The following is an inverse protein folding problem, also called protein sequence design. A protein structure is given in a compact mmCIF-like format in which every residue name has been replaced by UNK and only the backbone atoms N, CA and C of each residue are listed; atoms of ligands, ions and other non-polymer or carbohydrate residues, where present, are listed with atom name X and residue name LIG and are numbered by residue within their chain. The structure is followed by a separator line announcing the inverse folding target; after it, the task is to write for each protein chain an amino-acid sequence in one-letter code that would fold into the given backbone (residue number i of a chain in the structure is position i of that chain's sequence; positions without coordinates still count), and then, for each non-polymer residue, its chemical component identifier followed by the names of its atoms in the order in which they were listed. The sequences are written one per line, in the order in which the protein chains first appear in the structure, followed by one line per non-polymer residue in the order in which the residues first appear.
data_IF_360399083856
#
_entry.id   IF_360399083856
#
_cell.length_a   1.000
_cell.length_b   1.000
_cell.length_c   1.000
_cell.angle_alpha   90.00
_cell.angle_beta   90.00
_cell.angle_gamma   90.00
#
_symmetry.space_group_name_H-M   'P 1'
#
loop_
_entity.id
_entity.type
_entity.pdbx_description
1 polymer ?
#
# COMPACT_ATOMS: atom_id res chain seq x y z
N UNK A 1 18.71 9.32 7.19
CA UNK A 1 20.22 9.95 6.93
C UNK A 1 20.11 10.08 5.48
N UNK A 2 21.84 10.66 4.71
CA UNK A 2 21.53 11.38 3.68
C UNK A 2 22.79 10.07 2.89
N UNK A 3 22.44 10.34 1.32
CA UNK A 3 22.50 9.15 0.65
C UNK A 3 24.47 8.69 0.34
N UNK A 4 25.13 9.62 1.33
CA UNK A 4 26.47 9.19 2.10
C UNK A 4 26.77 8.52 2.88
N UNK A 5 25.81 8.41 3.86
CA UNK A 5 25.24 7.74 5.42
C UNK A 5 25.54 6.00 4.74
N UNK A 6 24.63 5.84 3.82
CA UNK A 6 24.04 4.57 3.13
C UNK A 6 25.58 3.74 2.71
N UNK A 7 25.92 4.41 1.49
CA UNK A 7 27.28 4.18 1.26
C UNK A 7 28.41 3.86 2.39
N UNK A 8 28.50 4.27 3.08
CA UNK A 8 29.60 4.20 4.03
C UNK A 8 28.93 3.06 5.01
N UNK A 9 27.60 2.50 5.27
CA UNK A 9 27.46 1.48 5.96
C UNK A 9 27.60 0.50 4.75
N UNK A 10 27.12 0.38 3.46
CA UNK A 10 27.70 -0.62 2.35
C UNK A 10 28.84 -1.10 2.87
N UNK A 11 29.82 -0.06 2.62
CA UNK A 11 31.12 -0.56 2.68
C UNK A 11 32.08 -1.20 3.67
N UNK A 12 31.28 -0.48 5.06
CA UNK A 12 31.62 -1.28 6.20
C UNK A 12 30.70 -2.87 6.52
N UNK A 13 30.14 -3.28 5.95
CA UNK A 13 29.65 -4.51 5.62
C UNK A 13 30.12 -5.58 4.74
N UNK A 14 30.77 -4.40 3.47
CA UNK A 14 31.41 -5.33 3.15
C UNK A 14 32.76 -5.81 3.24
N UNK A 15 33.11 -4.69 3.94
CA UNK A 15 34.80 -4.93 4.59
C UNK A 15 34.77 -5.84 5.39
N UNK A 16 33.73 -6.25 6.26
CA UNK A 16 33.57 -7.44 7.44
C UNK A 16 33.98 -8.42 6.32
N UNK A 17 33.10 -8.98 5.70
CA UNK A 17 32.49 -10.17 4.92
C UNK A 17 33.31 -10.26 3.36
N UNK A 18 34.71 -9.77 3.22
CA UNK A 18 35.75 -9.80 2.19
C UNK A 18 36.30 -10.35 2.86
N UNK A 19 36.54 -11.84 3.71
CA UNK A 19 37.68 -12.70 3.62
C UNK A 19 38.54 -13.54 2.64
N UNK A 20 39.84 -13.53 2.67
CA UNK A 20 40.27 -14.49 1.96
C UNK A 20 40.34 -16.32 2.60
N UNK A 21 40.72 -16.64 1.55
CA UNK A 21 40.57 -18.27 1.71
C UNK A 21 41.30 -18.48 3.30
N UNK A 22 42.60 -17.94 3.26
CA UNK A 22 43.78 -17.95 4.54
C UNK A 22 42.85 -17.70 5.93
N UNK A 23 42.49 -16.42 5.32
CA UNK A 23 41.71 -15.75 6.97
C UNK A 23 40.36 -16.69 7.42
N UNK A 24 39.51 -16.92 6.59
CA UNK A 24 38.35 -18.00 7.05
C UNK A 24 39.26 -18.86 7.39
N UNK A 25 39.85 -19.60 7.22
CA UNK A 25 40.84 -21.00 8.02
C UNK A 25 41.48 -20.94 9.00
N UNK A 26 42.08 -19.33 9.13
CA UNK A 26 42.95 -19.19 10.58
C UNK A 26 41.76 -18.70 11.67
N UNK A 27 40.24 -18.08 11.21
CA UNK A 27 39.36 -17.51 11.74
C UNK A 27 38.73 -18.93 12.47
N UNK A 28 38.34 -19.84 11.83
CA UNK A 28 37.81 -21.11 12.17
C UNK A 28 38.63 -21.88 12.99
N UNK A 29 40.06 -21.83 12.79
CA UNK A 29 40.46 -22.50 13.45
C UNK A 29 41.14 -22.20 14.64
N UNK A 30 40.93 -20.95 15.21
CA UNK A 30 41.09 -20.23 16.38
C UNK A 30 39.85 -19.90 16.48
N UNK A 31 38.65 -19.86 16.14
CA UNK A 31 37.23 -20.21 17.04
C UNK A 31 37.15 -21.99 17.93
N UNK A 32 37.62 -22.76 16.76
CA UNK A 32 37.63 -23.79 17.73
C UNK A 32 38.23 -24.44 18.89
N UNK A 33 39.59 -23.48 18.78
CA UNK A 33 40.48 -23.90 20.13
C UNK A 33 40.86 -22.87 20.68
N UNK A 34 40.23 -21.54 20.78
CA UNK A 34 40.29 -20.27 21.83
C UNK A 34 40.98 -19.90 21.74
N UNK A 35 42.46 -20.16 21.81
CA UNK A 35 43.44 -19.27 21.58
C UNK A 35 44.33 -20.22 21.28
N UNK A 36 45.31 -19.40 20.49
CA UNK A 36 46.67 -19.84 19.40
C UNK A 36 47.51 -19.37 19.20
N UNK A 37 48.84 -20.09 18.77
CA UNK A 37 49.91 -18.68 18.55
C UNK A 37 50.15 -19.07 17.35
N UNK A 38 50.73 -18.30 16.47
CA UNK A 38 50.78 -17.92 15.32
C UNK A 38 51.46 -19.30 14.31
N UNK A 39 52.42 -20.01 15.20
CA UNK A 39 53.05 -21.42 14.69
C UNK A 39 51.95 -22.68 14.76
N UNK A 40 51.16 -22.47 15.94
CA UNK A 40 49.92 -23.66 16.13
C UNK A 40 48.97 -22.91 15.26
N UNK A 41 48.62 -22.01 14.45
CA UNK A 41 47.30 -21.42 12.91
C UNK A 41 48.59 -22.24 11.70
N UNK A 42 49.29 -22.40 11.77
CA UNK A 42 50.36 -22.61 10.73
C UNK A 42 50.65 -24.07 10.80
N UNK A 43 50.46 -24.59 11.98
CA UNK A 43 50.54 -26.43 12.00
C UNK A 43 49.32 -26.95 11.68
N UNK A 44 48.08 -26.51 11.96
CA UNK A 44 46.43 -26.50 11.74
C UNK A 44 46.53 -26.02 10.38
N UNK A 45 46.58 -25.32 9.83
CA UNK A 45 46.25 -24.78 8.52
C UNK A 45 47.01 -25.42 7.57
N UNK A 46 46.64 -25.06 6.05
CA UNK A 46 47.02 -24.94 4.92
C UNK A 46 48.18 -23.42 4.99
N UNK A 47 48.28 -22.56 5.46
CA UNK A 47 48.88 -21.12 4.98
C UNK A 47 50.20 -21.41 6.07
N UNK A 48 51.00 -20.67 4.43
CA UNK A 48 52.39 -20.36 5.12
C UNK A 48 52.85 -19.81 6.05
N UNK A 49 53.72 -20.22 6.99
CA UNK A 49 53.84 -19.77 8.36
C UNK A 49 54.28 -17.78 8.44
N UNK A 50 54.73 -17.76 7.03
CA UNK A 50 55.29 -16.04 6.80
C UNK A 50 53.89 -15.12 6.73
N UNK A 51 53.15 -16.09 6.13
CA UNK A 51 51.74 -15.30 6.03
C UNK A 51 50.51 -15.38 7.11
N UNK A 52 51.08 -16.24 8.52
CA UNK A 52 50.34 -16.56 9.33
C UNK A 52 49.91 -14.96 10.02
N UNK A 53 50.54 -14.02 10.18
CA UNK A 53 51.12 -13.22 11.38
C UNK A 53 50.04 -11.80 10.27
N UNK A 54 50.11 -11.79 9.07
CA UNK A 54 49.17 -11.02 8.40
C UNK A 54 47.73 -11.18 8.18
N UNK A 55 47.72 -12.34 8.15
CA UNK A 55 46.27 -13.11 8.27
C UNK A 55 45.86 -12.63 9.59
N UNK A 56 46.50 -12.85 10.67
CA UNK A 56 46.12 -12.44 12.06
C UNK A 56 46.07 -10.94 12.29
N UNK A 57 46.67 -10.11 11.67
CA UNK A 57 46.88 -8.85 11.69
C UNK A 57 45.24 -8.57 11.23
N UNK A 58 45.03 -8.98 9.84
CA UNK A 58 44.04 -8.76 8.76
C UNK A 58 42.70 -8.92 9.90
N UNK A 59 42.56 -10.30 10.43
CA UNK A 59 41.23 -11.13 10.93
C UNK A 59 41.15 -9.62 12.27
N UNK A 60 42.92 -9.43 12.69
CA UNK A 60 42.88 -7.99 14.36
C UNK A 60 42.17 -6.85 13.80
N UNK A 61 41.94 -6.44 12.76
CA UNK A 61 41.81 -4.79 12.60
C UNK A 61 40.29 -5.09 11.92
N UNK A 62 40.06 -5.94 11.38
CA UNK A 62 38.51 -6.73 11.31
C UNK A 62 38.32 -6.85 12.65
N UNK A 63 38.31 -6.36 14.22
CA UNK A 63 38.06 -7.41 15.18
C UNK A 63 37.14 -8.75 15.20
N UNK A 64 37.81 -9.33 14.36
CA UNK A 64 37.28 -11.57 14.79
C UNK A 64 38.57 -11.67 15.61
N UNK A 65 39.33 -11.48 15.76
CA UNK A 65 40.07 -11.89 16.91
C UNK A 65 41.07 -10.66 17.83
N UNK A 66 41.58 -11.07 18.84
CA UNK A 66 42.33 -10.49 19.98
C UNK A 66 44.00 -10.81 19.87
N UNK A 67 44.83 -9.88 19.23
CA UNK A 67 46.14 -10.65 19.22
C UNK A 67 46.46 -9.41 20.64
N UNK A 68 46.99 -10.48 21.91
CA UNK A 68 47.75 -10.70 22.79
C UNK A 68 49.15 -10.61 22.74
N UNK A 69 49.71 -9.42 23.27
CA UNK A 69 51.77 -9.40 23.29
C UNK A 69 51.75 -10.00 24.51
N UNK A 70 51.79 -11.92 24.31
CA UNK A 70 52.67 -12.69 24.84
C UNK A 70 53.92 -12.87 24.01
N UNK A 71 55.33 -13.78 24.48
CA UNK A 71 55.94 -14.31 24.30
C UNK A 71 56.01 -15.86 24.11
N UNK A 72 55.14 -16.61 23.00
CA UNK A 72 54.90 -16.31 21.80
C UNK A 72 53.39 -15.76 21.70
N UNK A 73 54.00 -14.62 20.48
CA UNK A 73 52.34 -14.05 20.52
C UNK A 73 51.06 -15.19 20.59
N UNK A 74 50.27 -14.54 21.38
CA UNK A 74 48.27 -15.28 21.19
C UNK A 74 47.59 -14.24 20.53
N UNK A 75 46.91 -15.20 19.91
CA UNK A 75 45.74 -15.15 18.86
C UNK A 75 44.57 -15.83 19.54
N UNK A 76 43.49 -14.61 19.90
CA UNK A 76 42.39 -15.09 20.90
C UNK A 76 41.00 -14.88 19.80
N UNK A 77 40.68 -15.97 19.63
CA UNK A 77 39.04 -15.90 19.71
C UNK A 77 38.08 -14.83 20.01
N UNK A 78 37.53 -13.80 19.13
CA UNK A 78 36.25 -12.47 19.76
C UNK A 78 35.79 -13.22 20.13
N UNK A 79 34.35 -13.41 20.50
CA UNK A 79 32.73 -13.62 20.85
C UNK A 79 31.85 -13.74 19.50
N UNK A 80 31.41 -14.46 18.64
CA UNK A 80 30.89 -14.25 17.37
C UNK A 80 29.62 -13.19 17.77
N UNK A 81 28.82 -13.24 18.70
CA UNK A 81 27.78 -12.71 18.93
C UNK A 81 28.58 -11.44 19.15
N UNK A 82 29.65 -11.15 19.69
CA UNK A 82 30.31 -9.39 20.23
C UNK A 82 30.86 -9.11 18.52
N UNK A 83 31.84 -9.97 17.64
CA UNK A 83 32.64 -9.71 17.15
C UNK A 83 31.52 -9.34 15.50
N UNK A 84 30.23 -10.10 15.42
CA UNK A 84 29.39 -9.76 14.33
C UNK A 84 28.36 -8.79 14.82
N UNK A 85 28.10 -8.37 15.97
CA UNK A 85 27.23 -7.46 16.60
C UNK A 85 26.73 -6.60 15.78
N UNK A 86 27.69 -5.12 15.43
CA UNK A 86 27.99 -4.28 14.64
C UNK A 86 27.16 -4.39 13.31
N UNK A 87 27.86 -5.07 12.36
CA UNK A 87 27.70 -6.06 11.46
C UNK A 87 25.89 -6.27 11.08
N UNK A 88 25.02 -7.03 12.17
CA UNK A 88 24.07 -7.61 12.05
C UNK A 88 23.35 -6.41 12.14
N UNK A 89 23.50 -5.28 13.02
CA UNK A 89 22.77 -3.72 12.94
C UNK A 89 23.20 -3.03 11.84
N UNK A 90 24.31 -3.14 11.60
CA UNK A 90 24.16 -2.41 10.25
C UNK A 90 23.35 -2.67 9.11
N UNK A 91 23.63 -4.14 8.70
CA UNK A 91 22.92 -5.02 7.93
C UNK A 91 21.48 -4.60 7.75
N UNK A 92 21.08 -4.74 9.31
CA UNK A 92 20.02 -4.39 9.36
C UNK A 92 18.93 -2.96 8.77
N UNK A 93 19.99 -2.04 9.15
CA UNK A 93 19.77 -0.53 8.95
C UNK A 93 19.75 -0.23 7.19
N UNK A 94 20.86 -0.93 6.97
CA UNK A 94 21.24 -1.00 5.39
C UNK A 94 20.12 -1.90 4.50
N UNK A 95 19.44 -2.29 5.29
CA UNK A 95 18.36 -3.47 4.34
C UNK A 95 17.01 -2.52 4.39
N UNK A 96 16.64 -2.02 5.44
CA UNK A 96 15.62 -1.22 6.09
C UNK A 96 15.54 0.08 5.40
N UNK A 97 17.08 0.65 4.79
CA UNK A 97 17.19 2.15 4.34
C UNK A 97 16.71 1.84 2.59
N UNK A 98 17.56 0.46 2.00
CA UNK A 98 17.56 0.00 0.15
C UNK A 98 16.19 -0.15 0.22
N UNK A 99 15.51 -0.76 1.10
CA UNK A 99 13.76 -1.38 1.24
C UNK A 99 12.92 0.14 1.46
N UNK A 100 13.75 1.11 2.05
CA UNK A 100 12.96 2.62 1.89
C UNK A 100 13.13 2.93 0.46
N UNK A 101 14.12 2.95 0.00
CA UNK A 101 14.73 3.61 -1.35
C UNK A 101 13.93 3.23 -2.72
N UNK A 102 14.03 1.38 -2.27
CA UNK A 102 13.33 1.09 -3.25
C UNK A 102 12.02 0.95 -3.23
N UNK A 103 11.26 1.24 -2.05
CA UNK A 103 9.81 1.16 -1.97
C UNK A 103 9.12 3.22 -2.41
N UNK A 104 10.34 4.05 -1.77
CA UNK A 104 9.68 4.92 -2.21
C UNK A 104 9.66 5.48 -3.75
N UNK A 105 8.19 6.28 -3.64
CA UNK A 105 7.84 6.51 -4.83
C UNK A 105 8.77 7.10 -5.65
N UNK A 106 9.23 6.99 -7.25
CA UNK A 106 9.70 7.51 -8.17
C UNK A 106 9.01 8.98 -8.21
N UNK A 107 9.58 9.82 -7.48
CA UNK A 107 9.27 11.64 -7.71
C UNK A 107 7.72 11.14 -8.50
N UNK A 108 6.81 11.94 -7.63
CA UNK A 108 5.66 12.95 -8.01
C UNK A 108 5.53 13.32 -9.84
N UNK A 109 5.78 11.85 -10.46
CA UNK A 109 5.73 12.09 -12.00
C UNK A 109 5.50 10.96 -13.16
N UNK A 110 4.81 9.70 -12.31
CA UNK A 110 4.30 9.08 -12.92
C UNK A 110 2.81 8.68 -12.82
N UNK A 111 1.99 9.16 -13.42
CA UNK A 111 0.47 8.76 -13.01
C UNK A 111 0.37 7.35 -13.63
N UNK A 112 1.20 6.34 -13.55
CA UNK A 112 0.68 5.10 -13.53
C UNK A 112 2.26 4.45 -13.38
N UNK A 113 2.39 3.36 -12.03
CA UNK A 113 3.58 2.45 -12.08
C UNK A 113 3.50 1.31 -12.06
N UNK A 114 4.16 0.25 -12.42
CA UNK A 114 4.39 -0.84 -12.71
C UNK A 114 4.78 -2.09 -11.40
N UNK A 115 3.81 -2.19 -10.98
CA UNK A 115 5.05 -3.09 -9.53
C UNK A 115 5.02 -4.81 -9.86
N UNK A 116 6.32 -5.41 -9.51
CA UNK A 116 6.22 -6.91 -9.23
C UNK A 116 6.12 -7.52 -8.06
N UNK A 117 6.74 -6.76 -7.16
CA UNK A 117 6.72 -7.96 -6.08
C UNK A 117 5.69 -7.59 -5.35
N UNK A 118 5.29 -9.01 -4.38
CA UNK A 118 4.15 -8.71 -3.92
C UNK A 118 4.56 -7.58 -2.12
N UNK A 119 5.65 -7.48 -2.41
CA UNK A 119 5.87 -6.34 -0.56
C UNK A 119 5.26 -5.10 -0.98
N UNK A 120 5.90 -4.46 -2.42
CA UNK A 120 5.59 -3.29 -2.90
C UNK A 120 3.67 -3.35 -3.19
N UNK A 121 3.30 -4.25 -3.57
CA UNK A 121 1.89 -4.80 -3.85
C UNK A 121 1.15 -4.28 -2.82
N UNK A 122 1.42 -4.87 -1.70
CA UNK A 122 1.06 -5.07 -0.39
C UNK A 122 0.93 -3.92 0.40
N UNK A 123 2.26 -3.40 0.46
CA UNK A 123 2.50 -1.79 0.89
C UNK A 123 1.24 -0.70 0.23
N UNK A 124 1.29 -0.57 -1.19
CA UNK A 124 0.98 0.26 -1.76
C UNK A 124 -0.90 -0.08 -1.71
N UNK A 125 -1.25 -1.43 -1.49
CA UNK A 125 -2.53 -1.46 -0.60
C UNK A 125 -2.99 -0.90 0.67
N UNK A 126 -1.79 -1.13 1.30
CA UNK A 126 -2.16 0.02 2.61
C UNK A 126 -2.07 1.48 2.80
N UNK A 127 -0.80 2.01 1.48
CA UNK A 127 -1.43 3.07 1.41
C UNK A 127 -2.37 3.71 0.55
N UNK A 128 -3.44 3.30 -0.18
CA UNK A 128 -3.95 3.54 -0.67
C UNK A 128 -5.60 3.59 0.14
N UNK A 129 -5.95 2.59 1.16
CA UNK A 129 -6.39 2.40 2.07
C UNK A 129 -6.25 3.90 3.14
N UNK A 130 -4.91 3.81 3.68
CA UNK A 130 -5.04 5.44 4.50
C UNK A 130 -4.89 6.45 4.12
N UNK A 131 -4.54 6.09 2.91
CA UNK A 131 -5.20 7.70 1.93
C UNK A 131 -6.70 8.02 1.65
N UNK A 132 -7.36 7.36 1.88
CA UNK A 132 -8.91 7.75 2.18
C UNK A 132 -9.24 8.58 2.18
N UNK A 133 -9.86 9.65 2.25
CA UNK A 133 -10.67 10.64 3.39
C UNK A 133 -12.06 10.44 3.08
N UNK A 134 -12.91 9.66 2.51
CA UNK A 134 -14.50 9.68 2.68
C UNK A 134 -15.11 8.45 1.74
N UNK A 135 -13.88 7.84 0.94
CA UNK A 135 -14.65 6.83 0.15
C UNK A 135 -13.64 5.95 -0.28
N UNK A 136 -13.82 4.39 -0.03
CA UNK A 136 -12.62 3.25 -0.24
C UNK A 136 -13.43 2.40 -0.67
N UNK A 137 -13.27 1.70 -2.08
CA UNK A 137 -13.85 0.72 -2.68
C UNK A 137 -12.50 -0.43 -3.10
N UNK A 138 -12.73 -1.74 -2.19
CA UNK A 138 -11.93 -2.83 -2.58
C UNK A 138 -12.61 -3.45 -2.98
N UNK A 139 -11.03 -4.74 -3.26
CA UNK A 139 -11.66 -5.92 -3.30
C UNK A 139 -10.78 -6.74 -2.97
N UNK A 140 -10.97 -7.76 -1.81
CA UNK A 140 -9.48 -8.37 -1.59
C UNK A 140 -10.03 -10.02 -1.28
N UNK A 141 -9.23 -10.74 -0.94
CA UNK A 141 -9.51 -11.95 -0.47
C UNK A 141 -9.40 -11.99 0.88
N UNK A 142 -9.51 -13.27 1.13
CA UNK A 142 -9.86 -13.01 3.04
C UNK A 142 -8.74 -12.94 3.44
N UNK A 143 -7.36 -13.79 2.93
CA UNK A 143 -6.29 -13.29 3.95
C UNK A 143 -5.98 -12.16 3.99
N UNK A 144 -6.21 -11.02 3.23
CA UNK A 144 -5.91 -9.19 3.11
C UNK A 144 -6.74 -8.56 3.82
N UNK A 145 -8.26 -9.41 3.82
CA UNK A 145 -9.21 -8.59 4.75
C UNK A 145 -8.84 -8.48 6.22
N UNK A 146 -8.40 -9.79 6.61
CA UNK A 146 -7.64 -10.36 8.16
C UNK A 146 -6.23 -9.56 7.86
N UNK A 147 -5.22 -9.04 7.29
CA UNK A 147 -4.61 -8.16 7.35
C UNK A 147 -4.52 -6.87 7.35
N UNK A 148 -5.84 -6.18 7.18
CA UNK A 148 -5.92 -4.89 6.59
C UNK A 148 -6.97 -4.72 7.45
N UNK A 149 -7.59 -5.49 8.43
CA UNK A 149 -8.92 -5.19 9.45
C UNK A 149 -8.77 -3.88 10.62
N UNK A 150 -7.07 -4.26 10.95
CA UNK A 150 -7.28 -2.46 11.53
C UNK A 150 -7.28 -1.33 10.71
N UNK A 151 -6.82 -1.35 9.93
CA UNK A 151 -6.78 0.00 9.26
C UNK A 151 -8.45 0.19 8.44
N UNK A 152 -8.75 -0.44 8.31
CA UNK A 152 -9.83 -0.48 7.48
C UNK A 152 -10.88 0.05 8.64
N UNK A 153 -10.56 -0.48 9.94
CA UNK A 153 -11.45 -0.41 11.33
C UNK A 153 -11.49 1.31 11.36
N UNK A 154 -10.36 1.42 11.38
CA UNK A 154 -9.54 3.02 11.72
C UNK A 154 -10.21 3.40 10.54
N UNK A 155 -10.54 3.62 9.64
CA UNK A 155 -11.15 4.16 8.22
C UNK A 155 -12.75 4.25 8.18
N UNK A 156 -13.37 3.64 8.87
CA UNK A 156 -14.61 3.60 9.34
C UNK A 156 -14.91 4.16 10.77
N UNK A 157 -14.15 4.19 11.11
CA UNK A 157 -14.48 5.34 12.24
C UNK A 157 -13.77 6.72 12.39
N UNK A 158 -13.18 7.01 11.27
CA UNK A 158 -12.96 8.23 10.72
C UNK A 158 -13.96 8.96 9.98
N UNK A 159 -15.00 7.71 9.43
CA UNK A 159 -16.10 8.28 8.20
C UNK A 159 -16.02 7.75 7.24
N UNK A 160 -14.72 7.21 6.40
CA UNK A 160 -14.48 6.35 5.26
C UNK A 160 -15.70 6.03 5.07
N UNK A 161 -16.49 6.11 3.83
CA UNK A 161 -17.39 4.76 3.55
C UNK A 161 -17.02 3.51 2.83
N UNK A 162 -17.05 2.54 3.29
CA UNK A 162 -16.30 1.45 2.26
C UNK A 162 -16.91 0.74 1.69
N UNK A 163 -16.63 0.25 0.62
CA UNK A 163 -17.48 -0.53 -0.21
C UNK A 163 -16.69 -2.15 -0.60
N UNK A 164 -16.80 -2.80 0.38
CA UNK A 164 -15.62 -3.95 0.23
C UNK A 164 -16.30 -5.50 -0.16
N UNK A 165 -15.36 -5.74 -1.47
CA UNK A 165 -16.08 -6.90 -2.14
C UNK A 165 -15.26 -8.17 -1.59
N UNK A 166 -15.45 -8.98 -1.17
CA UNK A 166 -14.70 -10.07 -0.46
C UNK A 166 -14.67 -11.41 -1.64
N UNK A 167 -13.37 -12.22 -2.06
CA UNK A 167 -13.43 -13.12 -2.77
C UNK A 167 -12.27 -14.02 -2.56
N UNK A 168 -12.42 -14.95 -2.94
CA UNK A 168 -13.79 -16.20 -3.05
C UNK A 168 -14.90 -16.29 -2.79
N UNK A 169 -15.69 -16.24 -2.90
CA UNK A 169 -17.33 -16.28 -1.54
C UNK A 169 -17.25 -17.52 -1.09
N UNK A 170 -16.31 -18.64 -1.05
CA UNK A 170 -16.40 -19.51 -0.61
C UNK A 170 -15.38 -19.55 0.73
N UNK A 171 -14.18 -18.80 0.59
CA UNK A 171 -13.70 -18.50 1.88
C UNK A 171 -13.85 -17.12 2.74
N UNK A 172 -14.78 -16.30 2.42
CA UNK A 172 -14.81 -15.37 3.07
C UNK A 172 -15.66 -16.01 4.63
N UNK A 173 -15.51 -14.84 5.82
CA UNK A 173 -16.01 -15.07 6.76
C UNK A 173 -17.16 -15.37 6.45
N UNK A 174 -17.89 -15.69 7.78
CA UNK A 174 -19.02 -16.02 7.87
C UNK A 174 -19.80 -14.53 8.53
N UNK A 175 -20.65 -13.44 8.07
CA UNK A 175 -21.27 -12.77 8.71
C UNK A 175 -21.63 -12.95 10.14
N UNK A 176 -22.10 -14.19 10.40
CA UNK A 176 -22.46 -14.71 11.78
C UNK A 176 -21.54 -14.66 12.78
N UNK A 177 -20.29 -14.71 12.37
CA UNK A 177 -19.10 -14.63 12.92
C UNK A 177 -18.11 -14.01 13.42
N UNK A 178 -17.93 -12.99 11.95
CA UNK A 178 -16.99 -11.72 11.33
C UNK A 178 -18.12 -10.66 11.61
N UNK A 179 -17.93 -9.60 12.30
CA UNK A 179 -18.50 -8.18 11.56
C UNK A 179 -18.46 -7.49 11.09
N UNK A 180 -18.84 -7.35 9.77
CA UNK A 180 -18.15 -6.74 8.66
C UNK A 180 -18.68 -5.42 8.63
N UNK A 181 -19.55 -4.92 9.95
CA UNK A 181 -19.90 -3.24 9.75
C UNK A 181 -18.66 -2.52 10.69
N UNK A 182 -17.71 -3.41 11.46
CA UNK A 182 -16.53 -3.10 11.57
C UNK A 182 -14.99 -2.26 10.51
N UNK A 183 -15.58 -3.22 9.44
CA UNK A 183 -14.55 -2.92 8.52
C UNK A 183 -15.16 -2.51 7.27
N UNK A 184 -16.28 -2.31 6.86
CA UNK A 184 -17.07 -1.58 6.12
C UNK A 184 -18.42 -1.16 5.83
N UNK A 185 -18.77 -0.44 4.85
CA UNK A 185 -20.18 0.49 5.42
C UNK A 185 -20.88 -0.68 4.64
N UNK A 186 -20.62 -1.46 3.49
CA UNK A 186 -21.15 -2.10 2.91
C UNK A 186 -19.90 -3.65 2.19
N UNK A 187 -20.76 -4.71 2.63
CA UNK A 187 -19.63 -5.77 2.18
C UNK A 187 -20.56 -6.69 1.52
N UNK A 188 -19.98 -7.33 0.34
CA UNK A 188 -19.91 -8.33 -0.51
C UNK A 188 -19.41 -9.43 -0.92
N UNK A 189 -19.93 -10.53 -1.33
CA UNK A 189 -18.94 -11.95 -1.67
C UNK A 189 -19.21 -12.06 -2.89
N UNK A 190 -18.17 -12.11 -4.04
CA UNK A 190 -17.98 -12.80 -5.27
C UNK A 190 -17.10 -13.85 -5.68
N UNK A 191 -18.58 -14.77 -6.36
CA UNK A 191 -17.44 -16.31 -6.51
C UNK A 191 -16.20 -15.95 -7.62
N UNK A 192 -15.44 -17.28 -7.43
CA UNK A 192 -14.26 -17.20 -8.55
C UNK A 192 -12.80 -17.11 -7.77
N UNK A 193 -11.75 -17.31 -8.24
CA UNK A 193 -10.31 -16.72 -7.79
C UNK A 193 -9.67 -16.01 -8.45
N UNK A 194 -10.82 -15.93 -10.10
CA UNK A 194 -10.17 -14.65 -10.98
C UNK A 194 -10.32 -12.95 -10.66
N UNK A 195 -11.34 -12.84 -9.16
CA UNK A 195 -11.19 -11.37 -8.96
C UNK A 195 -9.94 -10.89 -8.78
N UNK A 196 -9.59 -10.17 -9.57
CA UNK A 196 -8.67 -9.05 -9.00
C UNK A 196 -8.70 -8.39 -7.29
N UNK A 197 -7.12 -8.26 -7.01
CA UNK A 197 -7.45 -7.31 -6.09
C UNK A 197 -7.11 -6.17 -6.87
N UNK A 198 -8.04 -5.14 -5.93
CA UNK A 198 -8.50 -3.71 -6.20
C UNK A 198 -8.20 -2.68 -4.64
N UNK A 199 -7.86 -1.78 -4.44
CA UNK A 199 -8.30 -0.74 -4.35
C UNK A 199 -8.20 0.57 -4.67
N UNK A 200 -9.20 1.39 -4.15
CA UNK A 200 -9.50 2.75 -5.11
C UNK A 200 -9.87 3.46 -3.61
N UNK A 201 -9.57 4.77 -3.42
CA UNK A 201 -9.50 5.67 -2.18
C UNK A 201 -9.80 7.11 -3.63
N UNK A 202 -10.99 7.78 -2.73
CA UNK A 202 -11.66 9.34 -3.54
C UNK A 202 -11.75 9.24 -4.93
N UNK A 203 -11.38 8.24 -5.02
CA UNK A 203 -11.76 8.31 -7.16
C UNK A 203 -9.82 8.23 -7.57
N UNK A 204 -9.15 8.37 -6.92
CA UNK A 204 -7.55 8.99 -7.60
C UNK A 204 -6.93 8.20 -7.74
N UNK A 205 -6.77 7.75 -5.91
CA UNK A 205 -5.31 7.00 -6.03
C UNK A 205 -6.35 5.23 -5.95
N UNK A 206 -5.11 4.40 -6.86
CA UNK A 206 -5.73 3.35 -6.92
C UNK A 206 -4.66 2.27 -7.18
N UNK A 207 -4.87 1.03 -7.22
CA UNK A 207 -4.38 -0.41 -7.30
C UNK A 207 -4.96 -1.04 -7.61
N UNK A 208 -4.34 -1.68 -8.95
CA UNK A 208 -4.80 -2.97 -9.59
C UNK A 208 -3.56 -4.28 -9.39
N UNK A 209 -4.15 -5.50 -9.24
CA UNK A 209 -3.11 -6.41 -8.59
C UNK A 209 -4.42 -7.97 -9.34
N UNK A 210 -3.83 -8.58 -10.04
CA UNK A 210 -4.07 -9.92 -9.85
C UNK A 210 -4.04 -10.72 -8.72
N UNK A 211 -5.12 -11.44 -8.38
CA UNK A 211 -4.88 -12.55 -6.89
C UNK A 211 -4.05 -13.08 -6.93
N UNK A 212 -3.44 -13.65 -8.04
CA UNK A 212 -2.08 -14.55 -8.43
C UNK A 212 -0.68 -13.67 -8.17
N UNK A 213 -0.85 -12.23 -8.44
CA UNK A 213 0.54 -11.18 -8.13
C UNK A 213 0.45 -11.34 -7.11
N UNK A 214 -0.14 -11.57 -5.52
CA UNK A 214 0.38 -12.07 -4.38
C UNK A 214 0.32 -13.35 -4.36
N UNK A 215 0.44 -13.92 -5.03
CA UNK A 215 1.56 -15.95 -5.04
C UNK A 215 2.59 -15.50 -5.73
N UNK A 216 3.29 -16.67 -5.07
CA UNK A 216 4.85 -16.14 -5.84
C UNK A 216 4.78 -17.34 -7.29
N UNK A 217 4.43 -16.36 -8.50
CA UNK A 217 5.20 -16.99 -10.00
C UNK A 217 5.58 -15.62 -10.41
N UNK A 218 6.15 -16.36 -11.97
CA UNK A 218 7.13 -15.38 -12.08
C UNK A 218 6.75 -14.33 -13.29
N UNK A 219 5.43 -14.47 -13.62
CA UNK A 219 4.92 -13.46 -14.79
C UNK A 219 3.71 -12.71 -14.33
N UNK A 220 4.00 -11.57 -13.20
CA UNK A 220 2.71 -11.14 -12.15
C UNK A 220 3.01 -9.20 -12.44
N UNK A 221 2.26 -8.49 -12.40
CA UNK A 221 2.36 -7.42 -12.08
C UNK A 221 1.39 -6.40 -11.27
N UNK A 222 1.28 -5.69 -10.56
CA UNK A 222 0.11 -4.68 -10.08
C UNK A 222 0.70 -3.41 -10.61
N UNK A 223 -0.66 -2.44 -11.19
CA UNK A 223 -0.49 -1.19 -11.54
C UNK A 223 -1.25 -0.17 -10.54
N UNK A 224 -0.39 0.61 -10.49
CA UNK A 224 -0.81 2.15 -9.35
C UNK A 224 -1.05 2.98 -10.41
N UNK A 225 -2.07 3.71 -9.90
CA UNK A 225 -2.64 4.65 -10.45
C UNK A 225 -2.74 6.26 -9.44
N UNK A 226 -1.36 6.56 -9.31
CA UNK A 226 -0.95 7.64 -8.37
C UNK A 226 -1.68 8.97 -8.60
N UNK A 227 -3.03 9.01 -7.61
CA UNK A 227 -3.54 10.25 -7.21
C UNK A 227 -4.19 10.84 -9.29
N UNK A 228 -4.52 10.14 -9.65
CA UNK A 228 -4.81 10.67 -11.22
C UNK A 228 -5.99 10.24 -11.24
N UNK A 229 -6.59 10.94 -12.26
CA UNK A 229 -7.91 10.38 -13.05
C UNK A 229 -7.74 9.15 -13.89
N UNK A 230 -6.75 8.67 -14.05
CA UNK A 230 -6.87 7.75 -14.13
C UNK A 230 -7.43 6.23 -13.00
N UNK A 231 -7.38 6.59 -12.09
CA UNK A 231 -8.34 5.92 -11.03
C UNK A 231 -9.92 5.41 -10.99
N UNK A 232 -10.24 6.61 -11.64
CA UNK A 232 -11.65 6.78 -12.60
C UNK A 232 -11.83 5.34 -12.91
N UNK A 233 -10.82 4.34 -14.15
CA UNK A 233 -10.38 3.57 -14.59
C UNK A 233 -11.11 1.54 -13.75
N UNK A 234 -10.74 2.22 -12.63
CA UNK A 234 -10.69 1.34 -11.50
C UNK A 234 -11.72 1.14 -11.07
N UNK A 235 -12.26 2.37 -10.50
CA UNK A 235 -13.66 2.63 -9.95
C UNK A 235 -14.92 1.86 -10.92
N UNK A 236 -14.43 2.36 -11.56
CA UNK A 236 -15.48 2.07 -13.11
C UNK A 236 -15.55 1.16 -13.26
N UNK A 237 -14.47 -0.14 -13.43
CA UNK A 237 -13.92 -1.49 -13.64
C UNK A 237 -14.90 -2.03 -12.38
N UNK A 238 -14.66 -1.71 -11.08
CA UNK A 238 -14.65 -2.09 -9.83
C UNK A 238 -16.38 -2.03 -9.52
N UNK A 239 -16.92 -0.86 -9.70
CA UNK A 239 -18.22 -0.96 -9.83
C UNK A 239 -19.61 -1.44 -10.91
N UNK A 240 -18.62 -1.32 -12.03
CA UNK A 240 -19.61 -2.08 -13.27
C UNK A 240 -19.30 -3.64 -13.81
N UNK A 241 -18.36 -3.87 -13.06
CA UNK A 241 -18.04 -5.40 -14.02
C UNK A 241 -18.21 -6.44 -12.27
N UNK A 242 -17.23 -6.01 -10.96
CA UNK A 242 -16.93 -6.48 -9.80
C UNK A 242 -18.54 -6.20 -8.66
N UNK A 243 -18.42 -4.82 -8.64
CA UNK A 243 -19.61 -5.02 -7.53
C UNK A 243 -21.23 -5.28 -8.08
N UNK A 244 -21.47 -5.35 -9.52
CA UNK A 244 -23.03 -5.43 -9.93
C UNK A 244 -22.82 -7.02 -10.29
N UNK A 245 -21.97 -7.64 -10.24
CA UNK A 245 -22.00 -9.19 -9.94
C UNK A 245 -21.90 -10.00 -8.63
N UNK A 246 -21.16 -9.50 -7.44
CA UNK A 246 -21.77 -9.92 -6.39
C UNK A 246 -22.90 -10.53 -6.02
N UNK A 247 -22.87 -11.56 -5.43
CA UNK A 247 -23.88 -13.06 -5.47
C UNK A 247 -24.58 -12.65 -4.10
N UNK A 248 -23.89 -12.58 -3.05
CA UNK A 248 -24.49 -12.60 -1.72
C UNK A 248 -23.63 -11.11 -1.05
N UNK A 249 -24.45 -10.36 -0.38
CA UNK A 249 -24.53 -9.21 0.88
C UNK A 249 -24.04 -9.75 1.85
N UNK A 250 -23.14 -9.43 2.72
CA UNK A 250 -22.75 -9.83 3.13
C UNK A 250 -22.77 -9.12 4.77
N UNK A 251 -22.89 -7.84 4.86
CA UNK A 251 -23.18 -6.16 5.26
C UNK A 251 -24.09 -5.53 5.08
N UNK A 252 -24.54 -4.76 5.27
CA UNK A 252 -24.93 -3.21 4.57
C UNK A 252 -25.53 -2.62 5.88
N UNK A 253 -25.11 -1.43 5.70
CA UNK A 253 -25.28 -0.37 6.68
C UNK A 253 -25.28 1.16 6.14
N UNK A 254 -25.75 1.69 4.89
CA UNK A 254 -25.63 2.68 3.99
C UNK A 254 -26.36 3.63 4.67
N UNK A 255 -27.46 3.26 4.84
CA UNK A 255 -29.12 4.09 5.51
C UNK A 255 -28.50 4.98 6.76
N UNK A 256 -28.10 4.46 7.63
CA UNK A 256 -27.40 5.18 8.95
C UNK A 256 -26.15 6.13 9.13
N UNK A 257 -25.76 6.45 7.55
CA UNK A 257 -24.74 7.09 8.13
C UNK A 257 -24.81 8.61 8.26
N UNK A 258 -24.19 9.24 8.75
CA UNK A 258 -24.52 10.71 9.03
C UNK A 258 -24.09 11.75 7.80
N UNK A 259 -25.22 12.72 7.79
CA UNK A 259 -24.56 13.55 7.05
C UNK A 259 -23.59 15.22 7.27
N UNK A 260 -23.08 15.65 7.18
CA UNK A 260 -22.80 15.79 5.31
C UNK A 260 -22.34 14.51 5.15
N UNK A 261 -22.37 13.73 3.74
CA UNK A 261 -21.90 12.87 3.28
C UNK A 261 -20.92 13.46 1.74
N UNK A 262 -19.89 12.77 1.48
CA UNK A 262 -18.93 13.13 0.51
C UNK A 262 -18.98 11.75 -0.77
N UNK A 263 -18.66 12.28 -1.51
CA UNK A 263 -18.49 10.84 -2.79
C UNK A 263 -17.64 11.20 -4.01
N UNK A 264 -16.82 10.82 -4.77
CA UNK A 264 -16.25 10.89 -5.77
C UNK A 264 -16.82 10.60 -7.18
N UNK A 265 -17.82 9.45 -6.96
CA UNK A 265 -18.56 8.70 -8.32
C UNK A 265 -20.24 9.60 -7.58
N UNK A 266 -20.48 10.17 -9.08
CA UNK A 266 -22.26 10.61 -9.50
C UNK A 266 -23.24 9.60 -9.32
N UNK A 267 -22.60 8.56 -9.76
CA UNK A 267 -23.56 7.37 -10.05
C UNK A 267 -23.59 6.83 -8.24
N UNK A 268 -22.53 6.59 -7.61
CA UNK A 268 -22.86 5.95 -6.56
C UNK A 268 -23.55 7.08 -5.77
N UNK A 269 -23.53 7.91 -5.32
CA UNK A 269 -24.28 9.55 -4.85
C UNK A 269 -25.79 9.12 -5.41
N UNK A 270 -25.91 9.31 -6.79
CA UNK A 270 -27.44 9.19 -7.08
C UNK A 270 -27.62 7.75 -6.69
N UNK A 271 -27.46 6.64 -6.83
CA UNK A 271 -27.85 5.42 -6.39
C UNK A 271 -28.04 5.11 -5.18
N UNK A 272 -27.27 5.86 -3.82
CA UNK A 272 -27.64 5.51 -2.33
C UNK A 272 -28.54 7.15 -1.99
N UNK A 273 -28.75 8.20 -2.50
CA UNK A 273 -29.86 9.13 -2.73
C UNK A 273 -31.35 8.90 -3.29
N UNK A 274 -31.48 8.03 -3.63
CA UNK A 274 -32.94 7.63 -4.88
C UNK A 274 -33.16 6.51 -4.03
N UNK A 275 -32.13 6.03 -2.49
CA UNK A 275 -32.66 4.83 -2.00
C UNK A 275 -33.21 5.65 -0.69
N UNK A 276 -32.98 6.76 -0.39
CA UNK A 276 -32.87 7.12 0.82
C UNK A 276 -34.07 8.48 0.81
N UNK A 277 -35.19 8.63 1.49
CA UNK A 277 -36.52 9.71 2.05
C UNK A 277 -35.76 11.14 1.79
N UNK A 278 -36.00 12.34 1.52
CA UNK A 278 -36.26 13.25 2.11
C UNK A 278 -35.28 14.21 1.50
N UNK A 279 -35.66 15.75 1.71
CA UNK A 279 -34.82 16.50 0.53
C UNK A 279 -32.87 16.78 0.63
N UNK A 280 -32.31 16.94 -0.50
CA UNK A 280 -31.08 17.50 -0.01
C UNK A 280 -30.45 17.78 -0.56
N UNK A 281 -29.48 18.48 -0.48
CA UNK A 281 -29.18 20.07 -0.90
C UNK A 281 -27.27 19.15 -1.21
N UNK A 282 -26.67 19.68 -2.37
CA UNK A 282 -25.05 19.79 -2.96
C UNK A 282 -24.58 20.65 -3.14
N UNK A 283 -23.14 20.58 -2.46
CA UNK A 283 -22.02 21.43 -3.02
C UNK A 283 -21.67 20.58 -4.19
N UNK A 284 -20.73 20.96 -5.15
CA UNK A 284 -20.46 19.90 -6.35
C UNK A 284 -19.11 20.73 -6.53
N UNK A 285 -17.98 20.03 -6.35
CA UNK A 285 -17.09 20.71 -7.08
C UNK A 285 -16.40 19.98 -8.16
N UNK A 286 -16.08 20.98 -9.58
CA UNK A 286 -15.86 20.16 -10.66
C UNK A 286 -15.66 21.07 -11.51
N UNK A 287 -15.81 21.14 -13.01
CA UNK A 287 -15.81 21.73 -14.10
C UNK A 287 -16.89 21.74 -15.01
N UNK A 288 -17.04 23.19 -15.40
CA UNK A 288 -17.53 23.37 -16.52
C UNK A 288 -17.72 22.54 -17.73
N UNK A 289 -18.42 21.61 -18.75
CA UNK A 289 -18.16 20.81 -19.67
C UNK A 289 -17.48 21.31 -21.39
N UNK A 290 -18.19 22.21 -21.16
CA UNK A 290 -18.04 23.25 -22.51
C UNK A 290 -16.71 23.94 -22.51
N UNK A 291 -16.32 24.59 -21.46
CA UNK A 291 -15.29 25.94 -21.22
C UNK A 291 -13.78 25.17 -20.48
N UNK A 292 -14.20 23.98 -19.89
CA UNK A 292 -12.99 22.89 -19.06
C UNK A 292 -12.98 24.04 -17.49
N UNK A 293 -13.59 25.19 -17.16
CA UNK A 293 -13.46 25.98 -16.46
C UNK A 293 -13.65 25.35 -14.69
N UNK A 294 -13.08 25.70 -13.86
CA UNK A 294 -13.38 24.95 -12.63
C UNK A 294 -15.01 26.02 -12.26
N UNK A 295 -15.95 25.14 -11.69
CA UNK A 295 -17.11 25.56 -11.46
C UNK A 295 -17.57 24.94 -9.83
N UNK A 296 -18.22 25.60 -8.95
CA UNK A 296 -18.57 25.39 -7.92
C UNK A 296 -19.89 25.69 -7.82
N UNK A 297 -20.97 24.36 -7.70
CA UNK A 297 -22.30 24.59 -7.95
C UNK A 297 -22.97 24.43 -6.45
N UNK A 298 -23.93 24.89 -6.52
CA UNK A 298 -24.35 25.08 -5.00
C UNK A 298 -26.05 25.20 -4.72
N UNK A 299 -27.27 24.08 -4.23
CA UNK A 299 -28.07 24.05 -4.03
C UNK A 299 -28.81 23.03 -3.82
N UNK A 300 -30.00 22.71 -3.70
CA UNK A 300 -31.23 21.71 -3.67
C UNK A 300 -30.76 20.96 -4.95
N UNK A 301 -31.08 19.72 -4.13
CA UNK A 301 -30.87 18.12 -5.00
C UNK A 301 -32.56 18.38 -5.86
N UNK A 302 -33.01 18.56 -7.21
CA UNK A 302 -34.51 18.99 -7.63
C UNK A 302 -34.52 17.24 -8.37
N UNK A 303 -33.68 16.59 -8.55
CA UNK A 303 -34.44 15.31 -9.88
C UNK A 303 -32.76 14.56 -10.21
N UNK A 304 -32.99 13.54 -10.02
CA UNK A 304 -31.76 12.41 -11.02
C UNK A 304 -32.25 12.09 -12.20
N UNK A 305 -30.84 12.38 -12.86
CA UNK A 305 -31.49 11.34 -14.61
C UNK A 305 -30.72 10.22 -14.23
N UNK A 306 -31.23 9.44 -14.39
CA UNK A 306 -30.63 7.55 -14.32
C UNK A 306 -31.63 6.79 -15.48
N UNK A 307 -30.97 6.68 -16.39
CA UNK A 307 -31.49 6.36 -17.21
C UNK A 307 -31.48 4.27 -17.20
N UNK A 308 -32.09 3.47 -17.53
CA UNK A 308 -31.82 2.35 -17.41
C UNK A 308 -31.26 1.82 -18.23
N UNK A 309 -29.75 0.91 -17.86
CA UNK A 309 -28.95 0.47 -19.03
C UNK A 309 -27.52 0.98 -18.94
N UNK A 310 -27.38 1.94 -17.88
CA UNK A 310 -26.10 2.19 -17.24
C UNK A 310 -25.25 3.50 -17.86
N UNK A 311 -26.11 4.11 -18.88
CA UNK A 311 -25.44 5.08 -20.13
C UNK A 311 -25.94 6.57 -19.19
N UNK A 312 -26.30 7.12 -18.16
CA UNK A 312 -26.26 7.88 -17.74
C UNK A 312 -26.78 8.15 -16.20
N UNK A 313 -26.04 8.86 -15.78
CA UNK A 313 -26.20 9.18 -13.95
C UNK A 313 -25.52 10.08 -13.76
N UNK A 314 -27.35 11.27 -13.37
CA UNK A 314 -26.93 12.70 -13.41
C UNK A 314 -27.66 13.24 -12.13
N UNK A 315 -27.16 14.44 -11.74
CA UNK A 315 -28.34 15.08 -10.84
C UNK A 315 -28.62 16.44 -11.19
N UNK A 316 -29.86 16.94 -10.78
CA UNK A 316 -30.10 18.39 -11.04
C UNK A 316 -30.30 19.30 -9.60
N UNK A 317 -29.59 20.26 -9.82
CA UNK A 317 -29.43 20.99 -8.78
C UNK A 317 -30.02 22.35 -8.57
N UNK A 318 -30.93 22.96 -8.45
CA UNK A 318 -31.67 23.77 -8.37
C UNK A 318 -30.75 25.26 -7.51
N UNK A 319 -30.19 26.39 -8.27
CA UNK A 319 -28.88 27.28 -7.71
C UNK A 319 -29.69 28.82 -8.37
N UNK A 320 -29.17 29.53 -7.70
CA UNK A 320 -30.05 31.20 -7.66
C UNK A 320 -29.96 31.29 -9.17
N UNK A 321 -29.55 30.95 -10.29
CA UNK A 321 -29.23 31.24 -11.70
C UNK A 321 -30.09 30.17 -12.51
N UNK A 322 -30.48 29.09 -12.01
CA UNK A 322 -31.54 28.46 -12.68
C UNK A 322 -31.00 26.72 -12.55
N UNK A 323 -31.34 26.18 -13.18
CA UNK A 323 -31.22 24.52 -12.72
C UNK A 323 -30.20 23.90 -13.90
N UNK A 324 -29.24 23.60 -13.16
CA UNK A 324 -27.77 23.03 -13.33
C UNK A 324 -27.68 21.37 -13.33
N UNK A 325 -27.09 20.71 -14.59
CA UNK A 325 -27.33 19.67 -14.61
C UNK A 325 -25.95 19.17 -14.29
N UNK A 326 -25.68 18.10 -13.62
CA UNK A 326 -24.44 18.01 -13.28
C UNK A 326 -24.14 16.65 -13.16
N UNK A 327 -23.05 15.67 -13.81
CA UNK A 327 -22.76 13.96 -14.06
C UNK A 327 -21.76 13.81 -13.68
N UNK A 328 -20.43 13.26 -13.53
CA UNK A 328 -19.78 12.08 -13.05
C UNK A 328 -18.01 13.07 -14.11
N UNK A 329 -17.35 11.92 -13.65
CA UNK A 329 -16.51 12.35 -14.30
C UNK A 329 -16.32 11.70 -15.84
N UNK A 330 -15.94 12.37 -16.71
CA UNK A 330 -16.05 12.45 -18.30
C UNK A 330 -17.57 12.87 -18.36
N UNK A 331 -18.07 13.56 -17.93
CA UNK A 331 -19.35 14.08 -18.55
C UNK A 331 -19.72 14.69 -19.40
N UNK A 332 -20.29 14.52 -20.62
CA UNK A 332 -21.04 15.09 -22.16
C UNK A 332 -22.13 15.76 -22.18
N UNK A 333 -22.89 15.25 -21.36
CA UNK A 333 -24.59 15.49 -22.19
C UNK A 333 -24.63 16.15 -20.23
N UNK A 334 -24.49 16.73 -19.64
CA UNK A 334 -24.59 17.70 -18.43
C UNK A 334 -23.79 19.05 -18.44
N UNK A 335 -24.00 19.70 -17.63
CA UNK A 335 -23.62 21.28 -17.67
C UNK A 335 -22.21 21.52 -16.81
N UNK A 336 -21.90 20.24 -16.09
CA UNK A 336 -20.77 20.09 -14.91
C UNK A 336 -20.23 19.09 -14.85
N UNK A 337 -19.38 18.49 -15.29
CA UNK A 337 -18.49 17.00 -14.42
C UNK A 337 -17.61 17.38 -13.39
N UNK A 338 -18.64 16.36 -12.27
CA UNK A 338 -18.13 16.47 -10.80
C UNK A 338 -16.86 16.09 -10.72
N UNK A 339 -16.05 16.54 -9.62
CA UNK A 339 -14.86 15.83 -9.16
C UNK A 339 -15.18 15.14 -7.63
N UNK A 340 -15.81 16.35 -7.02
CA UNK A 340 -16.34 16.09 -5.87
C UNK A 340 -17.67 16.27 -5.35
N UNK A 341 -18.37 15.60 -4.53
CA UNK A 341 -19.73 15.71 -4.58
C UNK A 341 -20.32 15.49 -2.80
N UNK A 342 -20.74 16.71 -2.71
CA UNK A 342 -20.78 16.93 -0.74
C UNK A 342 -22.27 17.25 -0.70
N UNK A 343 -23.55 16.23 0.14
CA UNK A 343 -24.33 15.90 0.14
C UNK A 343 -24.99 16.52 1.36
N UNK A 344 -25.94 16.94 2.01
CA UNK A 344 -26.66 17.50 3.31
C UNK A 344 -27.93 17.34 3.51
N UNK A 345 -28.46 17.62 4.33
CA UNK A 345 -30.21 17.43 4.83
C UNK A 345 -31.11 19.08 4.88
N UNK A 346 -30.19 19.82 5.56
CA UNK A 346 -30.61 21.13 5.82
C UNK A 346 -30.35 22.58 4.47
N UNK A 347 -29.28 21.94 4.20
CA UNK A 347 -28.41 23.21 3.30
C UNK A 347 -27.37 22.49 2.76
N UNK A 348 -27.00 23.58 1.67
CA UNK A 348 -25.97 22.69 0.92
C UNK A 348 -24.23 23.17 1.67
N UNK A 349 -23.74 21.29 1.79
CA UNK A 349 -22.37 21.99 2.63
C UNK A 349 -21.82 22.58 2.33
N UNK A 350 -20.65 23.06 3.52
CA UNK A 350 -19.61 24.19 2.98
C UNK A 350 -18.07 23.08 2.90
N UNK A 351 -17.31 23.36 2.35
CA UNK A 351 -15.99 23.21 1.73
C UNK A 351 -15.16 23.03 3.02
#
# INVERSE_FOLDING_TARGET
MTSDDLRVTMEQVGDRFDLGEYEIDAYLTVLEHGDLTASQIADRTDIPQPRVYDTVRSLSDRGLVELRESRPMKVIAVDPEEAFSGVQTSLMDMVSELEARYTAPARDTEAVSLVKSRSTILRYLEEVIDAAEFELALSLTPDLLDRYEDELSAAIDAGVSIELLVTPASEAPDPDEFDYHDVATTARARRGITTPVIAVADGEYSIYATQDALRDDEDRYGVIFNRSALGFLVSGFFGTVLWTTAERTLAANGEDRPFPRRYSSIRRCVKELQELEGDFYATIEGRDIETGSSRVVRGEVVGFSFEAGERVAGMKIRTDDGVVTVGGQVAALEDVEAHEIRVGRNSPPER
#
